data_IF_612207121104
#
_entry.id   IF_612207121104
#
_cell.length_a   1.000
_cell.length_b   1.000
_cell.length_c   1.000
_cell.angle_alpha   90.00
_cell.angle_beta   90.00
_cell.angle_gamma   90.00
#
_symmetry.space_group_name_H-M   'P 1'
#
loop_
_entity.id
_entity.type
_entity.pdbx_description
1 polymer ?
#
# COMPACT_ATOMS: atom_id res chain seq x y z
N UNK A 1 18.03 -26.50 3.64
CA UNK A 1 17.44 -25.93 2.55
C UNK A 1 16.23 -25.53 3.31
N UNK A 2 15.78 -23.76 2.38
CA UNK A 2 14.24 -23.26 2.38
C UNK A 2 13.42 -23.90 1.43
N UNK A 3 12.31 -24.57 2.23
CA UNK A 3 11.25 -24.90 1.03
C UNK A 3 10.05 -24.52 0.94
N UNK A 4 9.10 -24.20 -0.10
CA UNK A 4 8.34 -23.57 -0.46
C UNK A 4 7.55 -24.26 -1.67
N UNK A 5 5.95 -24.10 -1.54
CA UNK A 5 5.29 -24.59 -2.60
C UNK A 5 5.43 -23.37 -3.75
N UNK A 6 5.63 -21.70 -2.93
CA UNK A 6 5.66 -20.78 -4.16
C UNK A 6 6.72 -19.72 -3.21
N UNK A 7 7.64 -19.52 -4.37
CA UNK A 7 8.51 -18.10 -3.69
C UNK A 7 7.95 -16.88 -4.48
N UNK A 8 8.02 -15.99 -3.70
CA UNK A 8 8.10 -14.30 -4.43
C UNK A 8 8.54 -13.65 -4.14
N UNK A 9 9.44 -12.93 -5.55
CA UNK A 9 10.24 -12.16 -5.87
C UNK A 9 10.30 -11.00 -5.58
N UNK A 10 10.35 -10.39 -4.51
CA UNK A 10 10.12 -8.72 -3.80
C UNK A 10 8.66 -8.36 -2.50
N UNK A 11 9.36 -8.05 -1.83
CA UNK A 11 8.10 -7.70 -0.36
C UNK A 11 7.59 -6.51 -0.82
N UNK A 12 7.03 -5.95 -2.07
CA UNK A 12 6.53 -4.31 -2.13
C UNK A 12 5.59 -4.56 -2.53
N UNK A 13 3.88 -3.68 -2.62
CA UNK A 13 2.86 -3.94 -2.46
C UNK A 13 2.30 -5.50 -3.03
N UNK A 14 3.00 -5.16 -4.39
CA UNK A 14 2.39 -6.35 -4.93
C UNK A 14 3.12 -7.88 -4.80
N UNK A 15 3.80 -7.73 -4.03
CA UNK A 15 4.44 -9.01 -3.90
C UNK A 15 3.59 -9.57 -2.55
N UNK A 16 3.71 -8.52 -1.65
CA UNK A 16 2.76 -8.79 -0.15
C UNK A 16 1.41 -9.48 -0.53
N UNK A 17 0.69 -8.32 -1.51
CA UNK A 17 -0.71 -8.83 -1.97
C UNK A 17 -0.55 -10.35 -2.94
N UNK A 18 -0.07 -10.98 -3.26
CA UNK A 18 0.48 -12.20 -3.87
C UNK A 18 0.43 -13.20 -2.59
N UNK A 19 1.82 -13.06 -2.03
CA UNK A 19 1.94 -13.67 -0.89
C UNK A 19 1.06 -13.73 0.00
N UNK A 20 0.33 -13.00 0.57
CA UNK A 20 -1.12 -12.91 1.21
C UNK A 20 -1.96 -13.89 0.50
N UNK A 21 -2.66 -13.82 -0.40
CA UNK A 21 -3.62 -14.64 -1.38
C UNK A 21 -3.31 -15.70 -1.09
N UNK A 22 -2.00 -16.19 -1.65
CA UNK A 22 -1.48 -17.78 -1.72
C UNK A 22 -1.47 -18.41 -0.46
N UNK A 23 -0.94 -17.62 0.50
CA UNK A 23 -1.46 -18.18 1.91
C UNK A 23 -2.58 -18.19 2.51
N UNK A 24 -3.49 -17.26 2.14
CA UNK A 24 -4.68 -17.65 2.75
C UNK A 24 -5.54 -18.68 1.98
N UNK A 25 -5.09 -19.20 0.50
CA UNK A 25 -5.95 -20.16 -0.20
C UNK A 25 -4.48 -21.77 0.29
N UNK A 26 -3.81 -21.71 0.99
CA UNK A 26 -3.51 -22.79 2.11
C UNK A 26 -1.93 -23.05 1.63
N UNK A 27 -1.09 -22.10 0.87
CA UNK A 27 0.16 -22.75 0.20
C UNK A 27 1.24 -22.01 0.94
N UNK A 28 2.09 -23.11 1.23
CA UNK A 28 3.32 -22.88 2.17
C UNK A 28 3.95 -21.70 0.79
N UNK A 29 4.64 -20.64 1.37
CA UNK A 29 4.65 -19.29 0.92
C UNK A 29 5.97 -18.20 1.53
N UNK A 30 7.24 -18.42 0.24
CA UNK A 30 8.22 -18.00 1.16
C UNK A 30 8.67 -16.35 -0.18
N UNK A 31 8.37 -15.02 0.83
CA UNK A 31 9.24 -13.60 0.01
C UNK A 31 10.35 -13.69 0.00
N UNK A 32 10.87 -13.13 -0.78
CA UNK A 32 12.74 -12.78 -0.93
C UNK A 32 12.26 -11.52 -1.43
N UNK A 33 13.14 -10.42 -0.68
CA UNK A 33 13.75 -9.30 -0.98
C UNK A 33 15.01 -8.78 -1.09
N UNK A 34 15.82 -8.17 -1.77
CA UNK A 34 16.83 -7.92 -1.54
C UNK A 34 17.35 -6.75 -0.76
N UNK A 35 16.38 -6.02 -0.54
CA UNK A 35 16.26 -5.00 0.10
C UNK A 35 16.17 -5.41 1.83
N UNK A 36 16.28 -4.50 2.80
CA UNK A 36 16.24 -4.20 4.30
C UNK A 36 15.08 -3.80 4.15
N UNK A 37 13.73 -4.20 5.13
CA UNK A 37 12.93 -2.81 5.51
C UNK A 37 13.30 -2.59 6.38
N UNK A 38 12.42 -1.29 6.76
CA UNK A 38 11.84 -0.38 6.04
C UNK A 38 12.66 0.08 4.81
N UNK A 39 12.55 -0.04 3.87
CA UNK A 39 13.31 1.01 2.50
C UNK A 39 12.50 1.97 1.54
N UNK A 40 13.28 2.96 1.47
CA UNK A 40 13.13 4.04 0.66
C UNK A 40 12.55 3.95 -0.69
N UNK A 41 11.33 4.37 -0.90
CA UNK A 41 10.90 4.34 -2.71
C UNK A 41 10.05 5.56 -3.25
N UNK A 42 10.59 6.25 -3.65
CA UNK A 42 10.21 8.02 -3.71
C UNK A 42 8.98 8.09 -4.92
N UNK A 43 8.49 6.26 -5.01
CA UNK A 43 6.71 6.17 -5.77
C UNK A 43 5.85 5.46 -5.38
N UNK A 44 4.93 6.35 -5.53
CA UNK A 44 3.49 5.12 -5.12
C UNK A 44 3.17 5.50 -3.87
N UNK A 45 3.45 7.02 -3.48
CA UNK A 45 3.26 7.26 -1.70
C UNK A 45 1.17 7.61 -1.75
N UNK A 46 0.83 7.56 -3.03
CA UNK A 46 -0.35 8.42 -3.14
C UNK A 46 -1.46 7.38 -3.70
N UNK A 47 -2.91 7.07 -2.14
CA UNK A 47 -3.38 5.52 -2.62
C UNK A 47 -4.70 6.12 -2.50
N UNK A 48 -5.14 5.50 -3.82
CA UNK A 48 -6.59 6.11 -4.34
C UNK A 48 -7.59 4.82 -3.93
N UNK A 49 -9.12 5.03 -4.03
CA UNK A 49 -10.32 4.79 -3.00
C UNK A 49 -10.13 3.43 -3.44
N UNK A 50 -9.79 2.82 -4.74
CA UNK A 50 -9.20 1.68 -5.30
C UNK A 50 -7.95 0.70 -4.32
N UNK A 51 -6.91 1.31 -4.67
CA UNK A 51 -5.67 1.04 -3.74
C UNK A 51 -6.20 0.67 -2.09
N UNK A 52 -6.93 2.07 -1.51
CA UNK A 52 -7.19 1.32 -0.42
C UNK A 52 -8.46 0.21 0.07
N UNK A 53 -9.23 -0.20 -0.39
CA UNK A 53 -10.32 -1.47 -0.77
C UNK A 53 -9.34 -2.74 -1.47
N UNK A 54 -7.94 -2.80 -1.89
CA UNK A 54 -7.03 -3.36 -2.03
C UNK A 54 -6.26 -3.94 -0.59
N UNK A 55 -5.57 -3.02 0.49
CA UNK A 55 -5.02 -2.93 1.30
C UNK A 55 -6.08 -2.92 2.45
N UNK A 56 -7.43 -3.20 2.34
CA UNK A 56 -8.10 -3.74 3.55
C UNK A 56 -8.46 -4.70 3.18
N UNK A 57 -8.81 -5.48 2.30
CA UNK A 57 -9.06 -6.74 1.80
C UNK A 57 -7.92 -7.43 1.66
N UNK A 58 -6.46 -7.26 2.07
CA UNK A 58 -5.28 -8.20 2.32
C UNK A 58 -5.33 -7.80 3.99
N UNK A 59 -5.63 -6.63 4.69
CA UNK A 59 -5.68 -6.78 6.25
C UNK A 59 -5.20 -5.49 6.83
N UNK A 60 -4.19 -5.15 5.87
CA UNK A 60 -3.73 -3.50 6.14
C UNK A 60 -4.53 -2.76 7.18
N UNK A 61 -3.99 -2.22 8.46
CA UNK A 61 -4.66 -1.10 9.04
C UNK A 61 -4.12 -0.04 8.89
N UNK A 62 -4.87 0.98 8.67
CA UNK A 62 -3.94 2.71 8.61
C UNK A 62 -3.05 2.77 9.74
N UNK A 63 -3.67 2.42 11.05
CA UNK A 63 -2.73 2.79 12.25
C UNK A 63 -1.50 1.84 12.41
N UNK A 64 -1.47 1.35 11.76
CA UNK A 64 -0.43 0.00 11.67
C UNK A 64 0.90 0.80 10.31
N UNK A 65 0.16 1.69 9.97
CA UNK A 65 1.54 3.11 8.79
C UNK A 65 1.78 4.24 9.52
N UNK A 66 3.10 4.28 9.84
CA UNK A 66 3.49 5.45 11.03
C UNK A 66 3.03 6.79 9.93
N UNK A 67 3.74 7.00 8.53
CA UNK A 67 3.55 8.32 7.86
C UNK A 67 2.07 8.09 7.63
N UNK A 68 1.08 7.62 7.72
CA UNK A 68 -0.20 7.66 7.07
C UNK A 68 -1.38 8.96 7.37
N UNK A 69 -1.40 9.57 5.97
CA UNK A 69 -2.37 10.64 6.50
C UNK A 69 -3.37 10.53 5.48
N UNK A 70 -4.78 10.56 6.25
CA UNK A 70 -6.21 10.98 5.22
C UNK A 70 -6.01 12.30 4.51
N UNK A 71 -6.21 12.25 3.05
CA UNK A 71 -6.51 13.25 2.07
C UNK A 71 -7.83 13.56 1.93
N UNK A 72 -7.88 14.64 1.84
CA UNK A 72 -9.86 15.22 2.02
C UNK A 72 -10.22 15.33 0.97
N UNK A 73 -8.85 16.16 -0.18
CA UNK A 73 -9.09 16.93 -1.19
C UNK A 73 -8.07 16.87 -2.08
N UNK A 74 -8.44 16.57 -3.48
CA UNK A 74 -7.48 16.92 -4.66
C UNK A 74 -7.37 18.08 -4.90
N UNK A 75 -6.07 18.81 -5.20
CA UNK A 75 -6.00 20.01 -5.99
C UNK A 75 -5.11 20.03 -7.39
N UNK A 76 -5.64 20.38 -8.17
CA UNK A 76 -5.29 20.38 -9.56
C UNK A 76 -4.68 22.05 -10.36
N UNK A 77 -3.82 21.97 -10.11
CA UNK A 77 -3.68 23.32 -10.54
C UNK A 77 -2.51 23.77 -11.96
N UNK A 78 -3.09 24.07 -13.00
CA UNK A 78 -2.45 24.10 -14.77
C UNK A 78 -1.32 24.94 -14.36
N UNK A 79 0.15 25.62 -15.41
CA UNK A 79 0.83 25.90 -15.57
C UNK A 79 0.30 27.74 -15.40
N UNK A 80 -0.37 27.75 -16.03
CA UNK A 80 -1.51 28.84 -16.28
C UNK A 80 -2.16 29.58 -15.37
N UNK A 81 -2.21 28.59 -14.36
CA UNK A 81 -2.41 29.46 -12.41
C UNK A 81 -3.92 29.27 -12.48
N UNK A 82 -4.49 28.16 -13.09
CA UNK A 82 -5.85 28.05 -12.97
C UNK A 82 -6.06 26.43 -11.89
N UNK A 83 -7.05 26.74 -11.23
CA UNK A 83 -7.05 25.71 -10.39
C UNK A 83 -8.10 25.26 -10.03
N UNK A 84 -8.40 23.76 -9.54
CA UNK A 84 -9.61 22.96 -10.01
C UNK A 84 -9.69 22.09 -8.19
N UNK A 85 -10.43 22.69 -7.48
CA UNK A 85 -10.18 21.03 -5.99
C UNK A 85 -11.76 20.33 -6.25
N UNK A 86 -10.84 19.18 -6.15
CA UNK A 86 -11.81 17.60 -6.05
C UNK A 86 -11.89 17.36 -4.64
N UNK A 87 -12.99 17.80 -3.96
CA UNK A 87 -13.03 17.37 -2.81
C UNK A 87 -13.40 15.58 -2.56
N UNK A 88 -13.07 14.60 -1.75
CA UNK A 88 -13.34 13.11 -1.77
C UNK A 88 -14.64 13.14 -0.46
N UNK A 89 -15.24 12.38 -0.96
CA UNK A 89 -16.57 12.25 -0.01
C UNK A 89 -16.51 12.31 1.52
N UNK A 90 -17.16 13.41 1.88
CA UNK A 90 -17.60 13.39 3.15
C UNK A 90 -18.57 12.29 3.85
N UNK A 91 -17.95 11.38 4.72
CA UNK A 91 -19.01 10.78 5.25
C UNK A 91 -18.02 9.43 5.81
N UNK A 92 -18.32 8.06 5.71
CA UNK A 92 -17.38 7.05 6.45
C UNK A 92 -17.06 6.13 4.95
N UNK A 93 -15.94 6.12 5.87
CA UNK A 93 -14.65 5.14 5.11
C UNK A 93 -13.51 6.39 4.57
N UNK A 94 -11.99 5.76 3.82
CA UNK A 94 -11.31 6.41 3.74
C UNK A 94 -11.43 6.02 1.96
N UNK A 95 -11.68 7.58 1.70
CA UNK A 95 -11.40 7.72 -0.32
C UNK A 95 -10.02 8.27 -0.62
N UNK A 96 -9.15 8.47 -0.14
CA UNK A 96 -7.55 8.73 -0.37
C UNK A 96 -7.10 8.90 0.64
N UNK A 97 -5.39 8.90 0.36
CA UNK A 97 -4.70 8.66 1.60
C UNK A 97 -3.30 8.70 0.98
N UNK A 98 -2.43 9.25 2.00
CA UNK A 98 -0.96 9.44 1.21
C UNK A 98 0.21 8.73 2.95
N UNK A 99 0.83 7.83 2.31
CA UNK A 99 1.91 6.93 3.23
C UNK A 99 2.74 7.29 2.65
N UNK A 100 3.85 7.11 3.17
CA UNK A 100 5.66 7.09 3.03
C UNK A 100 5.70 5.52 2.50
N UNK A 101 6.33 5.26 1.18
CA UNK A 101 6.51 3.77 0.78
C UNK A 101 7.28 3.00 1.75
N UNK A 102 8.44 3.65 2.64
CA UNK A 102 9.30 3.01 3.72
C UNK A 102 8.33 2.24 4.49
N UNK A 103 7.29 2.97 4.93
CA UNK A 103 6.18 2.59 6.40
C UNK A 103 5.03 1.96 5.74
N UNK A 104 4.63 1.99 4.17
CA UNK A 104 3.56 0.93 3.68
C UNK A 104 4.19 -0.18 3.53
N UNK A 105 5.19 0.02 2.79
CA UNK A 105 5.13 -1.96 2.26
C UNK A 105 5.84 -2.35 3.52
N UNK A 106 6.44 -1.92 4.48
CA UNK A 106 6.99 -2.59 5.49
C UNK A 106 5.98 -2.84 6.63
N UNK A 107 4.75 -2.21 6.70
CA UNK A 107 3.47 -3.10 7.04
C UNK A 107 2.52 -4.28 6.58
N UNK A 108 2.65 -4.03 5.81
CA UNK A 108 2.08 -4.90 4.19
C UNK A 108 2.96 -6.62 4.77
N UNK A 109 4.15 -6.09 4.89
CA UNK A 109 5.20 -7.45 5.42
C UNK A 109 4.72 -8.21 6.50
N UNK A 110 3.79 -7.15 7.60
CA UNK A 110 3.45 -8.10 8.74
C UNK A 110 2.09 -8.49 8.87
N UNK A 111 1.19 -8.41 7.64
CA UNK A 111 -0.49 -8.48 7.84
C UNK A 111 -0.70 -10.28 7.32
#
# INVERSE_FOLDING_TARGET
MLEADVVVVGGGPAGAAAAVTLARAGRDVIVVDRARFPRDKCCGDGLTAGALRHLEALGLRPDSVASWQNVDDVWVRSPSGRTACFPMPRGQGIFAAVAERADLDAALLDV
#
